data_IF_871031967314
#
_entry.id   IF_871031967314
#
_cell.length_a   1.000
_cell.length_b   1.000
_cell.length_c   1.000
_cell.angle_alpha   90.00
_cell.angle_beta   90.00
_cell.angle_gamma   90.00
#
_symmetry.space_group_name_H-M   'P 1'
#
loop_
_entity.id
_entity.type
_entity.pdbx_description
1 polymer ?
#
# COMPACT_ATOMS: atom_id res chain seq x y z
N UNK A 1 12.58 15.33 18.82
CA UNK A 1 12.43 13.95 17.59
C UNK A 1 12.10 12.27 17.82
N UNK A 2 10.89 12.21 17.83
CA UNK A 2 10.60 11.23 18.31
C UNK A 2 10.85 10.23 18.13
N UNK A 3 10.45 9.17 18.37
CA UNK A 3 11.52 7.27 18.93
C UNK A 3 11.15 6.66 17.17
N UNK A 4 9.77 7.06 17.02
CA UNK A 4 9.40 6.35 15.66
C UNK A 4 10.01 7.17 14.42
N UNK A 5 10.24 8.58 14.47
CA UNK A 5 10.99 9.55 13.45
C UNK A 5 12.46 8.50 13.06
N UNK A 6 13.65 8.57 14.24
CA UNK A 6 14.42 8.22 14.62
C UNK A 6 14.53 6.31 13.81
N UNK A 7 13.82 5.98 13.97
CA UNK A 7 13.21 4.22 13.47
C UNK A 7 13.06 4.42 12.14
N UNK A 8 12.03 5.40 11.44
CA UNK A 8 12.35 5.31 10.27
C UNK A 8 13.50 5.96 9.49
N UNK A 9 13.95 7.01 9.92
CA UNK A 9 15.49 7.24 9.53
C UNK A 9 16.22 6.14 9.43
N UNK A 10 16.75 5.80 10.60
CA UNK A 10 17.69 4.00 10.78
C UNK A 10 16.95 3.30 9.05
N UNK A 11 15.78 2.97 9.01
CA UNK A 11 15.28 1.54 8.36
C UNK A 11 15.69 2.42 6.66
N UNK A 12 15.58 3.50 6.78
CA UNK A 12 15.37 4.62 5.51
C UNK A 12 17.39 4.34 5.20
N UNK A 13 18.22 4.55 6.11
CA UNK A 13 19.54 4.75 5.98
C UNK A 13 20.35 3.26 5.64
N UNK A 14 19.56 2.34 6.25
CA UNK A 14 19.77 1.27 5.82
C UNK A 14 19.50 0.68 4.78
N UNK A 15 17.99 0.70 4.17
CA UNK A 15 18.08 1.22 2.84
C UNK A 15 18.52 0.95 1.44
N UNK A 16 18.88 2.68 1.65
CA UNK A 16 19.67 3.46 0.65
C UNK A 16 21.18 2.95 0.69
N UNK A 17 21.61 2.56 2.01
CA UNK A 17 23.14 2.00 1.92
C UNK A 17 23.41 0.71 1.08
N UNK A 18 21.96 -0.36 1.58
CA UNK A 18 22.04 -1.45 0.59
C UNK A 18 21.55 -1.19 -1.05
N UNK A 19 20.81 -0.24 -1.36
CA UNK A 19 20.96 -0.06 -2.60
C UNK A 19 21.79 0.46 -3.31
N UNK A 20 23.05 1.40 -2.39
CA UNK A 20 24.29 1.66 -2.93
C UNK A 20 24.97 1.30 -2.94
N UNK A 21 25.02 -0.13 -2.66
CA UNK A 21 26.38 -1.50 -2.70
C UNK A 21 25.57 -1.99 -3.89
N UNK A 22 24.89 -1.88 -4.14
CA UNK A 22 24.54 -3.15 -5.77
C UNK A 22 24.37 -1.96 -7.09
N UNK A 23 24.70 -0.41 -6.73
CA UNK A 23 24.74 0.12 -8.01
C UNK A 23 26.52 0.28 -8.30
N UNK A 24 26.82 0.39 -9.56
CA UNK A 24 28.23 0.73 -9.66
C UNK A 24 28.87 1.65 -9.07
N UNK A 25 29.96 1.29 -8.55
CA UNK A 25 31.21 1.52 -7.39
C UNK A 25 32.03 3.39 -7.94
N UNK A 26 31.53 3.33 -9.47
CA UNK A 26 32.37 4.42 -9.95
C UNK A 26 31.10 4.60 -11.23
N UNK A 27 31.13 5.94 -11.22
CA UNK A 27 30.34 6.81 -12.09
C UNK A 27 28.92 6.13 -12.79
N UNK A 28 27.96 5.95 -11.82
CA UNK A 28 26.81 5.26 -12.52
C UNK A 28 26.29 5.55 -13.80
N UNK A 29 26.39 6.20 -13.88
CA UNK A 29 26.13 7.00 -15.51
C UNK A 29 24.84 6.99 -15.92
N UNK A 30 24.11 6.83 -17.33
CA UNK A 30 22.75 6.67 -16.81
C UNK A 30 21.57 5.82 -16.09
N UNK A 31 20.77 5.93 -16.70
CA UNK A 31 19.87 4.35 -15.85
C UNK A 31 19.55 3.62 -16.44
N UNK A 32 19.53 3.44 -17.62
CA UNK A 32 19.84 2.23 -18.41
C UNK A 32 21.10 1.63 -18.42
N UNK A 33 22.33 2.33 -18.41
CA UNK A 33 23.74 1.74 -18.23
C UNK A 33 23.76 1.27 -16.79
N UNK A 34 22.74 1.64 -15.84
CA UNK A 34 23.08 1.03 -14.50
C UNK A 34 22.30 0.14 -14.36
N UNK A 35 20.82 -0.22 -15.14
CA UNK A 35 19.98 -1.54 -15.10
C UNK A 35 21.04 -2.83 -15.55
N UNK A 36 21.44 -2.05 -16.99
CA UNK A 36 22.09 -3.67 -17.46
C UNK A 36 23.71 -3.58 -17.04
N UNK A 37 24.66 -2.71 -16.29
CA UNK A 37 25.19 -3.34 -15.29
C UNK A 37 25.03 -4.36 -13.99
N UNK A 38 23.98 -3.82 -13.45
CA UNK A 38 23.40 -4.28 -12.70
C UNK A 38 23.55 -5.88 -12.86
N UNK A 39 23.03 -6.18 -13.97
CA UNK A 39 22.14 -7.06 -14.71
C UNK A 39 20.63 -7.30 -14.18
N UNK A 40 19.73 -6.45 -13.69
CA UNK A 40 18.85 -6.40 -13.13
C UNK A 40 17.49 -6.96 -14.42
N UNK A 41 16.77 -7.89 -14.11
CA UNK A 41 15.42 -8.52 -14.91
C UNK A 41 14.82 -7.31 -15.08
N UNK A 42 14.50 -7.35 -16.60
CA UNK A 42 13.31 -6.07 -17.28
C UNK A 42 12.03 -5.97 -16.21
N UNK A 43 11.96 -6.98 -15.25
CA UNK A 43 10.63 -6.55 -14.86
C UNK A 43 10.92 -5.65 -13.46
N UNK A 44 12.30 -6.01 -13.27
CA UNK A 44 12.93 -5.05 -12.04
C UNK A 44 13.70 -3.76 -12.29
N UNK A 45 13.62 -3.52 -13.77
CA UNK A 45 14.27 -2.62 -14.18
C UNK A 45 13.56 -1.30 -13.65
N UNK A 46 12.48 -0.99 -13.13
CA UNK A 46 11.80 0.32 -12.53
C UNK A 46 12.38 0.29 -11.15
N UNK A 47 12.19 -0.52 -10.55
CA UNK A 47 12.83 -0.56 -9.40
C UNK A 47 13.97 0.14 -9.03
N UNK A 48 14.79 -0.36 -9.63
CA UNK A 48 16.69 -0.07 -9.87
C UNK A 48 16.13 1.50 -10.18
N UNK A 49 15.26 2.09 -11.52
CA UNK A 49 15.07 3.87 -11.45
C UNK A 49 14.76 4.48 -10.47
N UNK A 50 13.91 3.74 -9.33
CA UNK A 50 12.92 3.83 -7.99
C UNK A 50 14.45 4.30 -6.99
N UNK A 51 15.35 3.32 -7.15
CA UNK A 51 16.41 3.59 -6.39
C UNK A 51 17.41 4.61 -6.86
N UNK A 52 17.89 5.05 -7.93
CA UNK A 52 18.31 6.10 -8.26
C UNK A 52 17.61 7.33 -7.98
N UNK A 53 16.19 7.70 -7.85
CA UNK A 53 15.29 8.72 -7.57
C UNK A 53 15.75 9.02 -6.05
N UNK A 54 15.52 7.82 -5.13
CA UNK A 54 15.93 7.49 -4.02
C UNK A 54 16.90 8.16 -3.47
N UNK A 55 17.89 7.77 -4.00
CA UNK A 55 19.83 8.01 -3.51
C UNK A 55 19.48 9.81 -4.06
N UNK A 56 19.18 10.00 -5.31
CA UNK A 56 19.10 11.60 -5.35
C UNK A 56 18.44 12.30 -4.40
N UNK A 57 17.23 11.86 -3.93
CA UNK A 57 16.83 12.58 -2.70
C UNK A 57 17.18 12.55 -1.62
N UNK A 58 18.00 11.50 -1.39
CA UNK A 58 18.83 11.08 -0.40
C UNK A 58 20.43 12.18 -0.47
N UNK A 59 20.37 12.67 -1.58
CA UNK A 59 21.70 13.25 -2.06
C UNK A 59 22.67 12.55 -1.84
N UNK A 60 23.43 11.24 -2.05
CA UNK A 60 24.15 10.35 -2.15
C UNK A 60 24.31 10.46 -3.68
N UNK A 61 23.10 10.33 -4.72
CA UNK A 61 23.63 10.48 -5.91
C UNK A 61 23.44 12.08 -6.32
N UNK A 62 23.87 12.65 -7.45
CA UNK A 62 23.77 13.95 -7.78
C UNK A 62 23.07 13.73 -9.76
N UNK A 63 22.15 14.01 -10.25
CA UNK A 63 22.04 13.87 -11.52
C UNK A 63 22.43 15.11 -12.23
N UNK A 64 23.44 15.18 -13.13
CA UNK A 64 23.50 15.96 -14.06
C UNK A 64 22.82 15.91 -15.79
N UNK A 65 21.98 16.35 -15.92
CA UNK A 65 21.32 15.93 -17.54
C UNK A 65 20.52 14.22 -17.41
N UNK A 66 20.85 13.63 -18.12
CA UNK A 66 20.17 12.15 -17.64
C UNK A 66 21.21 11.02 -16.83
N UNK A 67 22.31 11.85 -16.36
CA UNK A 67 23.79 10.39 -15.58
C UNK A 67 23.54 10.78 -13.86
N UNK A 68 24.12 10.00 -13.29
CA UNK A 68 23.75 9.63 -11.94
C UNK A 68 25.37 9.82 -11.85
N UNK A 69 25.60 10.87 -10.66
CA UNK A 69 26.89 10.55 -10.28
C UNK A 69 27.36 10.81 -8.40
N UNK A 70 28.19 10.08 -7.81
CA UNK A 70 28.21 9.39 -6.74
C UNK A 70 28.70 11.02 -6.22
N UNK A 71 27.81 11.56 -5.28
CA UNK A 71 28.06 12.74 -4.26
C UNK A 71 28.75 12.74 -3.01
N UNK A 72 28.39 11.37 -2.41
CA UNK A 72 28.76 10.85 -1.13
C UNK A 72 28.49 9.37 -0.92
N UNK A 73 29.40 9.08 0.14
CA UNK A 73 29.48 6.87 0.04
C UNK A 73 28.19 6.93 0.99
N UNK A 74 27.32 6.32 0.98
CA UNK A 74 26.08 5.72 1.99
C UNK A 74 26.96 4.80 2.94
N UNK A 75 26.99 4.90 4.45
CA UNK A 75 26.73 4.02 5.22
C UNK A 75 25.89 4.20 6.22
N UNK A 76 25.61 2.92 6.52
CA UNK A 76 24.61 2.77 7.69
C UNK A 76 24.74 1.71 8.47
N UNK A 77 25.14 1.71 9.84
CA UNK A 77 24.99 0.33 11.10
C UNK A 77 24.01 0.41 12.05
N UNK A 78 22.85 1.12 11.70
CA UNK A 78 21.22 0.75 12.43
C UNK A 78 21.10 -0.81 12.57
N UNK A 79 20.68 -1.10 13.67
CA UNK A 79 19.90 -2.38 14.09
C UNK A 79 18.64 -2.36 13.74
N UNK A 80 18.19 -2.96 12.04
CA UNK A 80 16.85 -3.02 12.45
C UNK A 80 15.79 -3.60 12.71
N UNK A 81 16.16 -4.73 13.59
CA UNK A 81 15.55 -5.42 14.94
C UNK A 81 14.76 -4.19 15.70
N UNK A 82 15.89 -3.58 16.58
CA UNK A 82 15.18 -2.52 17.39
C UNK A 82 14.11 -1.41 16.66
N UNK A 83 14.53 -0.91 15.08
CA UNK A 83 14.07 -0.21 14.16
C UNK A 83 12.71 -0.40 14.37
N UNK A 84 12.42 -1.89 13.68
CA UNK A 84 11.40 -2.70 13.55
C UNK A 84 10.28 -2.45 14.76
N UNK A 85 11.18 -3.11 15.65
CA UNK A 85 10.51 -2.79 17.41
C UNK A 85 9.84 -1.26 17.75
N UNK A 86 10.40 -0.73 17.60
CA UNK A 86 10.09 0.67 17.58
C UNK A 86 8.69 1.45 16.75
N UNK A 87 8.77 0.91 15.44
CA UNK A 87 7.50 1.03 14.81
C UNK A 87 6.50 0.02 15.10
N UNK A 88 6.88 -0.57 16.06
CA UNK A 88 5.57 -1.85 16.11
C UNK A 88 5.34 -3.42 15.44
N UNK A 89 6.49 -3.42 14.69
CA UNK A 89 5.91 -4.52 13.36
C UNK A 89 7.13 -5.73 14.20
N UNK A 90 5.74 -6.97 13.70
CA UNK A 90 6.60 -8.50 14.49
C UNK A 90 7.83 -8.21 14.38
N UNK A 91 8.61 -8.99 14.93
CA UNK A 91 10.18 -9.33 14.30
C UNK A 91 10.32 -10.16 13.45
N UNK A 92 9.70 -11.11 12.40
CA UNK A 92 9.72 -11.35 11.34
C UNK A 92 10.20 -10.71 10.35
N UNK A 93 9.54 -9.10 10.38
CA UNK A 93 9.59 -8.12 9.21
C UNK A 93 11.10 -7.70 9.22
N UNK A 94 11.63 -7.70 10.49
CA UNK A 94 13.30 -7.29 10.29
C UNK A 94 13.73 -8.23 9.51
N UNK A 95 13.62 -9.30 10.09
CA UNK A 95 14.45 -10.87 9.82
C UNK A 95 14.38 -10.98 8.15
N UNK A 96 13.06 -10.83 7.68
CA UNK A 96 13.05 -10.68 6.28
C UNK A 96 13.71 -9.85 5.67
N UNK A 97 13.29 -8.47 6.27
CA UNK A 97 13.75 -7.16 5.22
C UNK A 97 15.94 -7.33 5.36
N UNK A 98 16.12 -8.17 6.46
CA UNK A 98 17.56 -8.39 6.42
C UNK A 98 17.62 -9.25 5.35
N UNK A 99 17.02 -10.30 5.40
CA UNK A 99 17.40 -11.23 4.26
C UNK A 99 17.04 -10.48 2.87
N UNK A 100 16.37 -9.65 2.65
CA UNK A 100 15.83 -9.44 1.63
C UNK A 100 17.11 -8.11 0.96
N UNK A 101 17.85 -7.37 1.79
CA UNK A 101 18.89 -6.42 1.76
C UNK A 101 20.20 -7.78 1.39
N UNK A 102 20.04 -8.55 2.05
CA UNK A 102 21.46 -9.90 1.82
C UNK A 102 21.18 -10.15 0.54
N UNK A 103 20.58 -10.24 -0.06
CA UNK A 103 19.82 -11.34 -1.43
C UNK A 103 19.82 -10.20 -2.44
N UNK A 104 20.27 -8.65 -1.63
CA UNK A 104 19.00 -7.66 -2.82
C UNK A 104 19.19 -7.93 -4.37
N UNK A 105 21.22 -8.27 -4.68
CA UNK A 105 21.50 -8.18 -6.67
C UNK A 105 20.92 -9.28 -6.48
N UNK A 106 20.44 -10.50 -6.27
CA UNK A 106 19.63 -11.49 -7.00
C UNK A 106 18.47 -11.49 -6.72
N UNK A 107 17.79 -10.23 -6.02
CA UNK A 107 16.20 -10.00 -6.10
C UNK A 107 16.42 -9.45 -7.60
N UNK A 108 17.01 -8.67 -7.31
CA UNK A 108 17.35 -7.33 -8.63
C UNK A 108 17.52 -8.24 -10.19
N UNK A 109 18.24 -9.17 -9.99
CA UNK A 109 18.35 -10.31 -11.05
C UNK A 109 17.19 -11.29 -11.70
N UNK A 110 16.41 -11.04 -10.29
CA UNK A 110 15.24 -12.27 -10.14
C UNK A 110 15.64 -13.52 -10.17
N UNK A 111 16.53 -14.17 -9.51
CA UNK A 111 17.47 -15.35 -9.33
C UNK A 111 16.70 -16.02 -7.86
N UNK A 112 16.27 -14.86 -7.39
CA UNK A 112 15.49 -15.57 -6.00
C UNK A 112 14.45 -14.40 -6.04
N UNK A 113 12.73 -14.67 -5.92
CA UNK A 113 11.90 -14.05 -5.54
C UNK A 113 11.43 -13.70 -3.89
N UNK A 114 10.95 -12.39 -4.15
CA UNK A 114 10.73 -11.98 -2.84
C UNK A 114 9.54 -12.77 -2.05
N UNK A 115 8.78 -13.63 -2.93
CA UNK A 115 7.64 -14.09 -2.68
C UNK A 115 8.27 -15.10 -1.99
N UNK A 116 9.47 -15.88 -2.22
CA UNK A 116 10.08 -17.44 -1.68
C UNK A 116 10.41 -16.70 -0.44
N UNK A 117 10.95 -15.28 -0.07
CA UNK A 117 11.25 -14.76 1.28
C UNK A 117 10.54 -14.53 2.45
N UNK A 118 9.16 -13.65 1.50
CA UNK A 118 8.37 -13.70 2.27
C UNK A 118 7.27 -14.78 2.88
N UNK A 119 6.93 -15.79 1.86
CA UNK A 119 6.22 -16.64 2.24
C UNK A 119 6.88 -17.92 2.95
N UNK A 120 8.07 -17.86 2.95
CA UNK A 120 9.37 -18.84 3.46
C UNK A 120 8.14 -20.03 4.42
N UNK A 121 7.94 -19.60 5.84
CA UNK A 121 6.60 -20.37 6.66
C UNK A 121 5.39 -20.85 5.87
N UNK A 122 5.46 -20.92 4.48
CA UNK A 122 4.10 -21.40 3.77
C UNK A 122 2.67 -20.60 4.61
N UNK A 123 2.53 -19.56 5.66
CA UNK A 123 1.49 -18.47 5.74
C UNK A 123 1.59 -17.26 4.97
N UNK A 124 0.83 -17.01 4.03
CA UNK A 124 0.81 -15.86 3.20
C UNK A 124 -0.18 -15.62 3.77
N UNK A 125 -1.14 -15.23 4.56
CA UNK A 125 -2.11 -14.67 5.17
C UNK A 125 -1.49 -13.78 6.13
N UNK A 126 -0.70 -14.43 7.05
CA UNK A 126 0.20 -13.70 8.06
C UNK A 126 1.19 -12.96 7.69
N UNK A 127 1.68 -13.75 6.61
CA UNK A 127 3.23 -12.74 6.01
C UNK A 127 2.55 -11.38 5.76
N UNK A 128 1.44 -11.29 4.99
CA UNK A 128 0.79 -10.20 4.42
C UNK A 128 0.46 -8.84 5.65
N UNK A 129 -0.14 -10.01 6.25
CA UNK A 129 -0.56 -9.25 7.73
C UNK A 129 0.47 -8.42 8.90
N UNK A 130 1.71 -8.98 8.90
CA UNK A 130 3.51 -8.44 9.83
C UNK A 130 3.59 -7.26 8.84
N UNK A 131 3.57 -7.40 7.12
CA UNK A 131 4.22 -6.39 6.70
C UNK A 131 2.89 -4.49 6.80
N UNK A 132 1.85 -5.26 7.11
CA UNK A 132 0.98 -3.83 7.43
C UNK A 132 1.07 -3.67 8.91
N UNK A 133 1.14 -4.59 9.50
CA UNK A 133 0.75 -4.66 11.32
C UNK A 133 2.46 -3.49 11.95
N UNK A 134 2.10 -2.50 12.07
CA UNK A 134 2.81 -1.21 12.57
C UNK A 134 1.36 0.08 12.83
N UNK A 135 2.94 0.89 13.96
CA UNK A 135 1.65 1.83 14.33
C UNK A 135 1.33 3.48 13.45
N UNK A 136 2.15 3.30 12.45
CA UNK A 136 1.61 4.44 11.35
C UNK A 136 0.35 3.74 10.62
N UNK A 137 0.29 2.54 10.48
CA UNK A 137 -1.05 1.77 9.78
C UNK A 137 -2.03 1.38 10.46
N UNK A 138 -1.60 1.36 11.97
CA UNK A 138 -2.73 0.92 12.65
C UNK A 138 -3.46 2.60 13.10
N UNK A 139 -2.67 3.80 13.06
CA UNK A 139 -3.32 5.19 13.63
C UNK A 139 -4.18 5.40 12.79
N UNK A 140 -3.82 5.19 11.45
CA UNK A 140 -4.80 5.30 10.09
C UNK A 140 -5.70 4.65 10.16
N UNK A 141 -5.71 3.57 10.23
CA UNK A 141 -6.85 1.86 10.63
C UNK A 141 -8.02 2.72 11.53
N UNK A 142 -7.57 2.76 12.55
CA UNK A 142 -8.52 3.15 13.67
C UNK A 142 -8.77 4.46 13.45
N UNK A 143 -8.33 5.36 12.55
CA UNK A 143 -9.07 6.71 12.80
C UNK A 143 -10.00 6.65 11.12
N UNK A 144 -9.48 5.43 10.59
CA UNK A 144 -10.80 5.01 9.68
C UNK A 144 -12.24 4.71 10.11
N UNK A 145 -11.87 4.01 11.11
CA UNK A 145 -13.40 3.19 12.02
C UNK A 145 -14.08 4.36 12.52
N UNK A 146 -13.26 5.48 13.04
CA UNK A 146 -14.26 6.65 13.74
C UNK A 146 -14.83 7.23 12.93
N UNK A 147 -14.17 7.68 11.44
CA UNK A 147 -15.03 8.04 10.59
C UNK A 147 -16.04 7.55 10.25
N UNK A 148 -15.91 6.20 9.82
CA UNK A 148 -16.88 5.04 9.85
C UNK A 148 -17.85 4.75 10.73
N UNK A 149 -17.97 5.04 11.97
CA UNK A 149 -18.39 5.16 12.85
C UNK A 149 -19.58 6.47 12.79
N UNK A 150 -18.73 7.89 12.71
CA UNK A 150 -19.56 8.80 12.57
C UNK A 150 -20.69 9.03 10.82
N UNK A 151 -19.98 8.12 9.76
CA UNK A 151 -21.08 7.80 8.83
C UNK A 151 -22.36 6.67 9.01
N UNK A 152 -22.01 5.62 9.96
CA UNK A 152 -23.10 5.28 10.35
C UNK A 152 -24.26 5.52 10.97
N UNK A 153 -23.53 6.42 11.93
CA UNK A 153 -24.81 7.47 12.95
C UNK A 153 -25.30 8.41 12.27
N UNK A 154 -25.36 8.53 11.17
CA UNK A 154 -26.43 9.46 10.19
C UNK A 154 -26.79 8.64 9.39
N UNK A 155 -26.75 7.30 9.02
CA UNK A 155 -27.56 6.62 8.39
C UNK A 155 -29.16 6.06 9.14
N UNK A 156 -29.81 5.98 8.83
CA UNK A 156 -31.32 5.64 9.57
C UNK A 156 -31.47 3.76 8.79
N UNK A 157 -30.99 3.13 9.85
CA UNK A 157 -31.39 1.42 9.68
C UNK A 157 -29.52 0.86 9.49
N UNK A 158 -29.56 -0.70 9.01
CA UNK A 158 -28.64 -0.74 8.83
C UNK A 158 -27.70 -0.21 7.69
N UNK A 159 -26.41 0.34 8.31
CA UNK A 159 -25.27 0.88 7.50
C UNK A 159 -24.43 -0.19 6.46
N UNK A 160 -24.58 -0.21 4.72
CA UNK A 160 -24.44 -1.21 3.98
C UNK A 160 -22.66 -0.55 3.77
N UNK A 161 -21.99 -1.41 3.96
CA UNK A 161 -20.00 -1.47 4.14
C UNK A 161 -19.67 -2.58 3.44
N UNK A 162 -19.27 -1.90 2.44
CA UNK A 162 -18.43 -2.47 1.15
C UNK A 162 -16.52 -2.52 1.02
N UNK A 163 -15.70 -3.49 1.60
CA UNK A 163 -14.80 -3.22 2.26
C UNK A 163 -14.05 -3.80 1.00
N UNK A 164 -13.29 -3.17 0.14
CA UNK A 164 -12.48 -3.23 -1.44
C UNK A 164 -11.11 -3.81 -0.96
N UNK A 165 -10.50 -4.96 -1.13
CA UNK A 165 -9.17 -5.73 -1.06
C UNK A 165 -8.66 -5.70 0.28
N UNK A 166 -9.89 -6.39 0.95
CA UNK A 166 -9.79 -6.41 2.87
C UNK A 166 -8.74 -7.10 3.05
N UNK A 167 -7.67 -7.55 2.27
CA UNK A 167 -6.24 -8.10 2.50
C UNK A 167 -6.08 -9.24 3.38
N UNK A 168 -5.13 -8.79 4.39
CA UNK A 168 -5.08 -9.79 5.46
C UNK A 168 -6.14 -9.47 6.94
N UNK A 169 -6.64 -8.15 6.81
CA UNK A 169 -7.69 -7.91 7.53
C UNK A 169 -7.33 -6.70 8.63
N UNK A 170 -6.37 -6.07 8.14
CA UNK A 170 -6.02 -5.25 9.37
C UNK A 170 -7.36 -3.98 9.59
N UNK A 171 -7.34 -3.23 8.08
CA UNK A 171 -8.41 -2.40 8.03
C UNK A 171 -9.77 -2.70 8.57
N UNK A 172 -10.15 -4.21 8.02
CA UNK A 172 -11.40 -4.93 8.72
C UNK A 172 -11.83 -5.21 10.12
N UNK A 173 -10.47 -5.01 10.94
CA UNK A 173 -10.35 -5.62 12.18
C UNK A 173 -10.47 -3.83 13.01
N UNK A 174 -9.73 -2.80 12.77
CA UNK A 174 -10.01 -1.44 12.92
C UNK A 174 -11.78 -0.92 12.83
N UNK A 175 -12.03 -1.27 11.64
CA UNK A 175 -13.54 -0.93 11.31
C UNK A 175 -14.37 -1.93 12.30
N UNK A 176 -14.46 -2.64 13.22
CA UNK A 176 -15.49 -4.04 13.25
C UNK A 176 -14.79 -3.38 15.03
N UNK A 177 -13.80 -2.78 15.20
CA UNK A 177 -14.09 -2.20 16.32
C UNK A 177 -13.91 -1.34 16.62
N UNK A 178 -14.20 -0.44 15.61
CA UNK A 178 -14.60 1.15 15.99
C UNK A 178 -16.13 1.29 15.86
N UNK A 179 -16.67 -0.19 14.67
CA UNK A 179 -18.14 0.11 14.55
C UNK A 179 -19.38 -1.54 15.68
N UNK A 180 -18.47 -1.93 16.85
CA UNK A 180 -18.71 -2.19 17.82
C UNK A 180 -20.14 -1.61 18.32
N UNK A 181 -21.39 -2.54 18.38
CA UNK A 181 -22.52 -2.12 19.38
C UNK A 181 -23.60 -1.33 17.66
N UNK A 182 -22.96 -1.21 16.72
CA UNK A 182 -23.98 -0.24 15.85
C UNK A 182 -24.35 -1.71 14.67
N UNK A 183 -25.18 -0.74 13.97
CA UNK A 183 -26.65 -1.51 12.89
C UNK A 183 -25.70 -1.74 11.49
N UNK A 184 -25.12 -2.43 11.35
CA UNK A 184 -24.16 -2.63 9.70
C UNK A 184 -24.29 -3.96 9.55
N UNK A 185 -24.82 -3.76 7.74
CA UNK A 185 -24.40 -4.95 7.04
C UNK A 185 -22.94 -4.98 6.44
N UNK A 186 -22.02 -5.66 6.43
CA UNK A 186 -20.57 -5.24 6.24
C UNK A 186 -20.05 -6.63 5.26
N UNK A 187 -19.69 -6.32 3.62
CA UNK A 187 -18.94 -6.88 2.86
C UNK A 187 -17.71 -6.92 3.00
N UNK A 188 -16.90 -7.72 3.08
CA UNK A 188 -15.50 -7.63 2.80
C UNK A 188 -15.37 -8.92 1.41
N UNK A 189 -14.79 -7.89 1.03
CA UNK A 189 -14.33 -8.42 -0.15
C UNK A 189 -12.94 -8.23 -0.71
N UNK A 190 -12.02 -9.62 -1.48
CA UNK A 190 -10.47 -9.59 -1.75
C UNK A 190 -10.25 -9.88 -3.32
N UNK A 191 -9.47 -9.73 -4.09
CA UNK A 191 -9.41 -10.39 -5.45
C UNK A 191 -8.70 -12.04 -5.26
N UNK A 192 -8.24 -12.28 -3.74
CA UNK A 192 -7.64 -14.04 -3.41
C UNK A 192 -8.29 -14.11 -2.81
N UNK A 193 -8.89 -15.45 -3.47
CA UNK A 193 -9.66 -16.72 -2.41
C UNK A 193 -9.35 -16.63 -1.41
N UNK A 194 -7.71 -17.16 -0.92
CA UNK A 194 -7.05 -17.49 0.25
C UNK A 194 -7.45 -16.12 1.56
N UNK A 195 -7.23 -15.27 1.02
CA UNK A 195 -7.68 -13.59 2.27
C UNK A 195 -9.60 -14.27 2.12
N UNK A 196 -10.13 -14.09 1.48
CA UNK A 196 -11.75 -14.43 1.22
C UNK A 196 -12.08 -15.47 2.33
N UNK A 197 -11.34 -16.59 2.37
CA UNK A 197 -11.66 -17.44 2.69
C UNK A 197 -10.99 -17.18 3.78
N UNK A 198 -9.98 -17.02 4.55
CA UNK A 198 -9.11 -16.55 5.96
C UNK A 198 -9.92 -15.22 6.87
N UNK A 199 -10.33 -14.84 6.21
CA UNK A 199 -11.19 -13.62 6.56
C UNK A 199 -12.58 -14.30 7.09
N UNK A 200 -13.24 -15.22 6.04
CA UNK A 200 -14.56 -16.34 6.51
C UNK A 200 -14.83 -16.66 8.10
N UNK A 201 -13.34 -17.25 7.94
CA UNK A 201 -12.68 -18.56 8.49
C UNK A 201 -12.84 -17.20 10.41
N UNK A 202 -11.85 -16.97 10.24
CA UNK A 202 -11.37 -15.58 11.18
C UNK A 202 -12.59 -14.82 11.64
N UNK A 203 -13.80 -14.38 11.17
CA UNK A 203 -14.68 -13.70 11.21
C UNK A 203 -16.23 -14.40 11.38
N UNK A 204 -16.22 -15.99 11.88
CA UNK A 204 -17.08 -17.44 11.26
C UNK A 204 -18.61 -16.38 12.25
N UNK A 205 -17.83 -15.73 13.64
CA UNK A 205 -18.94 -15.87 14.77
C UNK A 205 -19.51 -13.98 14.19
N UNK A 206 -19.14 -13.22 13.14
CA UNK A 206 -20.02 -12.06 12.87
C UNK A 206 -21.04 -12.10 12.03
N UNK A 207 -22.34 -12.05 12.54
CA UNK A 207 -23.85 -12.19 11.20
C UNK A 207 -23.47 -11.15 10.23
N UNK A 208 -23.31 -10.29 10.91
CA UNK A 208 -23.60 -8.91 10.26
C UNK A 208 -22.38 -8.99 8.81
N UNK A 209 -21.17 -10.20 9.13
CA UNK A 209 -20.45 -10.16 7.76
C UNK A 209 -20.77 -11.34 7.04
N UNK A 210 -20.70 -10.49 5.70
CA UNK A 210 -20.82 -11.35 4.14
C UNK A 210 -19.17 -11.47 3.66
N UNK A 211 -18.74 -12.45 2.82
CA UNK A 211 -17.41 -12.58 2.09
C UNK A 211 -17.44 -13.03 1.00
N UNK A 212 -17.07 -12.22 -0.07
CA UNK A 212 -16.94 -12.47 -1.64
C UNK A 212 -15.78 -11.81 -2.43
N UNK A 213 -15.78 -13.26 -3.61
CA UNK A 213 -14.14 -12.39 -4.26
C UNK A 213 -14.74 -11.10 -4.90
N UNK A 214 -13.74 -10.50 -4.82
CA UNK A 214 -14.70 -9.35 -6.18
C UNK A 214 -13.00 -8.51 -6.56
N UNK A 215 -13.06 -8.20 -8.20
CA UNK A 215 -11.97 -7.67 -8.45
C UNK A 215 -12.36 -6.07 -9.01
N UNK A 216 -11.88 -5.28 -8.52
CA UNK A 216 -11.98 -3.96 -9.02
C UNK A 216 -11.70 -3.51 -10.02
N UNK A 217 -11.06 -4.08 -11.34
CA UNK A 217 -10.72 -3.47 -12.15
C UNK A 217 -12.15 -4.18 -13.07
N UNK A 218 -12.71 -4.86 -12.65
CA UNK A 218 -14.24 -5.15 -13.57
C UNK A 218 -15.50 -4.53 -12.80
N UNK A 219 -16.39 -4.70 -13.64
CA UNK A 219 -17.54 -3.80 -13.24
C UNK A 219 -18.57 -4.20 -11.93
N UNK A 220 -18.77 -3.32 -11.37
CA UNK A 220 -19.36 -3.67 -9.81
C UNK A 220 -20.82 -4.21 -9.67
N UNK A 221 -21.48 -4.25 -10.40
CA UNK A 221 -23.11 -4.41 -10.96
C UNK A 221 -23.02 -6.30 -11.42
N UNK A 222 -21.89 -6.02 -12.39
CA UNK A 222 -21.73 -7.64 -12.77
C UNK A 222 -21.42 -8.30 -11.92
N UNK A 223 -20.28 -7.85 -10.59
CA UNK A 223 -20.28 -8.62 -9.36
C UNK A 223 -20.99 -8.69 -8.22
N UNK A 224 -22.27 -8.44 -8.30
CA UNK A 224 -23.64 -8.01 -7.70
C UNK A 224 -23.62 -6.98 -6.36
N UNK A 225 -22.74 -5.89 -6.86
CA UNK A 225 -22.91 -4.60 -6.20
C UNK A 225 -23.47 -3.37 -6.64
N UNK A 226 -25.03 -3.45 -6.32
CA UNK A 226 -25.54 -2.34 -6.91
C UNK A 226 -25.46 -0.94 -7.02
N UNK A 227 -25.85 -0.01 -8.29
CA UNK A 227 -25.08 1.11 -7.95
C UNK A 227 -26.04 2.06 -6.99
N UNK A 228 -25.80 2.55 -6.23
CA UNK A 228 -26.62 3.34 -4.99
C UNK A 228 -26.43 2.35 -3.47
N UNK A 229 -26.04 1.54 -3.98
CA UNK A 229 -26.22 0.05 -2.61
C UNK A 229 -25.47 0.10 -1.24
N UNK A 230 -24.29 1.60 -1.15
CA UNK A 230 -23.18 1.45 0.07
C UNK A 230 -23.37 2.40 0.20
N UNK A 231 -23.63 2.87 1.75
CA UNK A 231 -23.49 3.91 2.06
C UNK A 231 -21.89 4.31 2.71
N UNK A 232 -20.98 3.28 2.54
CA UNK A 232 -19.42 3.84 3.27
C UNK A 232 -18.93 2.31 2.23
N UNK A 233 -17.81 3.11 1.16
CA UNK A 233 -16.77 1.95 0.71
C UNK A 233 -15.19 2.32 1.49
N UNK A 234 -14.85 1.19 1.80
CA UNK A 234 -13.46 1.26 2.66
C UNK A 234 -12.55 0.51 1.57
N UNK A 235 -11.36 1.15 1.68
CA UNK A 235 -10.29 0.35 1.00
C UNK A 235 -9.17 0.68 1.60
N UNK A 236 -8.09 -0.46 2.13
CA UNK A 236 -7.10 -0.32 2.84
C UNK A 236 -5.68 -0.99 1.96
N UNK A 237 -5.31 0.79 1.30
CA UNK A 237 -3.91 -0.23 0.59
C UNK A 237 -4.20 -0.66 -0.88
N UNK A 238 -4.97 -0.23 -1.11
CA UNK A 238 -5.34 -0.91 -2.31
C UNK A 238 -5.91 -0.45 -3.90
N UNK A 239 -6.15 0.44 -3.81
CA UNK A 239 -6.41 1.39 -4.77
C UNK A 239 -5.54 1.56 -5.89
N UNK A 240 -4.27 2.01 -5.48
CA UNK A 240 -3.02 2.04 -6.24
C UNK A 240 -2.90 0.88 -6.81
N UNK A 241 -3.05 -0.50 -6.87
CA UNK A 241 -3.07 -1.53 -7.95
C UNK A 241 -4.22 -1.66 -8.51
N UNK A 242 -5.35 -0.53 -9.00
CA UNK A 242 -6.19 -0.87 -9.98
C UNK A 242 -5.56 -0.54 -11.45
N UNK A 243 -5.65 -1.02 -12.50
CA UNK A 243 -5.28 -1.13 -13.81
C UNK A 243 -5.56 0.57 -14.43
N UNK A 244 -6.86 0.67 -14.01
CA UNK A 244 -7.23 1.79 -14.53
C UNK A 244 -7.82 2.70 -13.54
N UNK A 245 -7.67 3.55 -12.64
CA UNK A 245 -7.68 4.19 -11.47
C UNK A 245 -8.98 5.14 -11.50
N UNK A 246 -9.11 5.83 -12.42
CA UNK A 246 -10.19 6.21 -12.67
C UNK A 246 -11.60 5.66 -13.06
N UNK A 247 -11.15 4.95 -14.18
CA UNK A 247 -12.65 3.42 -13.87
C UNK A 247 -12.66 3.51 -12.57
N UNK A 248 -12.00 2.62 -11.84
CA UNK A 248 -12.20 2.13 -10.59
C UNK A 248 -13.23 2.98 -9.70
N UNK A 249 -12.47 4.01 -9.76
CA UNK A 249 -12.57 5.36 -8.79
C UNK A 249 -14.51 6.07 -9.36
N UNK A 250 -14.66 5.58 -10.09
CA UNK A 250 -16.11 5.96 -11.27
C UNK A 250 -17.11 4.67 -10.45
N UNK A 251 -16.57 3.45 -10.96
CA UNK A 251 -17.41 2.57 -9.93
C UNK A 251 -17.76 2.64 -8.62
N UNK A 252 -16.50 3.07 -7.45
CA UNK A 252 -16.53 3.18 -6.61
C UNK A 252 -18.42 4.42 -6.34
N UNK A 253 -17.72 5.67 -7.04
CA UNK A 253 -18.51 6.79 -7.19
C UNK A 253 -20.16 6.25 -7.77
N UNK A 254 -20.28 5.59 -8.57
CA UNK A 254 -21.30 4.64 -8.64
C UNK A 254 -22.16 3.66 -7.67
N UNK A 255 -21.59 3.13 -6.68
CA UNK A 255 -21.98 2.40 -5.86
C UNK A 255 -22.53 2.86 -4.73
N UNK A 256 -21.49 3.89 -4.28
CA UNK A 256 -21.87 4.89 -3.15
C UNK A 256 -23.17 5.40 -3.06
N UNK A 257 -24.19 5.44 -2.53
CA UNK A 257 -25.41 6.34 -2.33
C UNK A 257 -25.09 7.73 -2.34
N UNK A 258 -26.33 8.47 -2.66
CA UNK A 258 -26.30 9.92 -2.36
C UNK A 258 -25.60 10.12 -0.81
N UNK A 259 -24.99 11.34 -0.48
CA UNK A 259 -24.22 11.22 0.47
C UNK A 259 -23.24 10.45 1.30
N UNK A 260 -23.36 9.01 0.61
CA UNK A 260 -22.38 8.61 0.64
C UNK A 260 -20.70 8.31 1.22
N UNK A 261 -19.95 7.55 1.58
CA UNK A 261 -18.46 7.92 1.97
C UNK A 261 -17.33 6.46 1.20
N UNK A 262 -16.82 7.12 0.54
CA UNK A 262 -14.84 6.87 0.49
C UNK A 262 -14.55 7.13 1.22
N UNK A 263 -14.06 6.07 2.09
CA UNK A 263 -12.41 5.81 3.10
C UNK A 263 -11.44 5.04 2.71
N UNK A 264 -10.44 5.85 2.51
CA UNK A 264 -9.46 4.66 2.09
C UNK A 264 -8.03 5.28 2.46
N UNK A 265 -7.26 4.20 2.73
CA UNK A 265 -5.55 4.72 3.45
C UNK A 265 -4.77 4.00 2.20
N UNK A 266 -3.88 4.80 2.03
CA UNK A 266 -2.35 4.78 0.93
C UNK A 266 -1.32 4.79 0.98
N UNK A 267 -0.34 4.13 0.70
CA UNK A 267 1.24 4.90 0.37
C UNK A 267 0.69 5.97 -0.37
N UNK A 268 2.11 6.82 -0.06
CA UNK A 268 1.51 8.22 -1.10
C UNK A 268 2.93 8.48 -1.47
N UNK A 269 4.33 7.78 -1.57
CA UNK A 269 5.32 8.17 -2.04
C UNK A 269 6.82 6.64 -1.15
N UNK A 270 7.15 6.81 -2.30
CA UNK A 270 8.72 6.30 -2.13
C UNK A 270 9.09 5.81 -0.51
N UNK A 271 8.89 4.48 0.27
CA UNK A 271 9.57 4.19 1.02
C UNK A 271 11.11 3.44 1.24
N UNK A 272 12.23 4.02 1.02
CA UNK A 272 13.20 2.98 0.64
C UNK A 272 13.44 1.65 1.08
N UNK A 273 12.58 1.19 2.66
CA UNK A 273 12.78 0.03 3.05
C UNK A 273 11.69 -0.68 2.10
N UNK A 274 10.46 -0.32 1.45
CA UNK A 274 9.42 -0.99 0.80
C UNK A 274 10.46 -1.30 -1.07
N UNK A 275 10.99 -0.09 -1.00
CA UNK A 275 11.50 0.08 -1.78
C UNK A 275 12.86 -1.24 -2.44
N UNK A 276 13.23 -2.19 -1.22
CA UNK A 276 14.44 -3.02 -1.28
C UNK A 276 13.60 -4.45 -0.79
N UNK A 277 12.20 -4.08 -0.51
CA UNK A 277 11.63 -5.47 -0.30
C UNK A 277 10.32 -5.94 -0.68
N UNK A 278 9.40 -5.03 -0.17
CA UNK A 278 7.92 -5.27 -0.59
C UNK A 278 7.60 -5.02 -1.94
N UNK A 279 8.09 -3.95 -2.63
CA UNK A 279 7.77 -3.41 -3.88
C UNK A 279 8.45 -4.10 -5.17
N UNK A 280 9.21 -5.51 -4.75
CA UNK A 280 9.24 -6.59 -5.41
C UNK A 280 7.90 -7.22 -6.01
N UNK A 281 6.88 -7.39 -4.70
CA UNK A 281 5.87 -8.14 -5.25
C UNK A 281 5.00 -7.19 -6.35
N UNK A 282 5.13 -6.13 -6.92
CA UNK A 282 4.42 -5.32 -7.67
C UNK A 282 5.38 -5.48 -9.56
N UNK A 283 6.39 -5.93 -8.97
CA UNK A 283 7.04 -6.41 -10.46
C UNK A 283 5.82 -7.29 -11.33
N UNK A 284 5.66 -6.64 -12.74
CA UNK A 284 5.07 -7.63 -13.59
C UNK A 284 5.50 -8.95 -13.74
N UNK A 285 4.86 -9.78 -14.82
CA UNK A 285 5.28 -11.14 -14.89
C UNK A 285 6.71 -11.23 -15.69
N UNK A 286 7.21 -12.11 -15.14
CA UNK A 286 8.48 -12.20 -15.82
C UNK A 286 8.66 -12.16 -17.44
N UNK A 287 9.62 -11.15 -17.51
CA UNK A 287 9.94 -10.75 -19.13
C UNK A 287 9.37 -9.77 -19.95
N UNK A 288 7.79 -9.00 -18.61
CA UNK A 288 7.38 -7.99 -18.70
C UNK A 288 8.06 -6.97 -18.46
N UNK A 289 8.08 -5.62 -18.99
CA UNK A 289 8.40 -4.41 -18.08
C UNK A 289 7.51 -3.64 -18.05
N UNK A 290 7.10 -2.40 -16.81
CA UNK A 290 6.51 -1.50 -15.96
C UNK A 290 7.03 -0.23 -16.27
N UNK A 291 6.09 0.87 -16.11
CA UNK A 291 6.87 2.29 -15.70
C UNK A 291 6.93 2.28 -14.72
N UNK A 292 7.37 3.86 -14.01
CA UNK A 292 7.89 4.28 -12.78
C UNK A 292 6.52 4.96 -11.82
N UNK A 293 5.62 4.70 -12.15
CA UNK A 293 4.50 5.74 -11.44
C UNK A 293 4.35 4.32 -10.44
N UNK A 294 4.09 4.57 -9.10
CA UNK A 294 3.49 3.55 -8.42
C UNK A 294 2.92 4.06 -7.08
N UNK A 295 2.55 5.39 -6.38
CA UNK A 295 1.80 5.77 -5.40
C UNK A 295 1.61 7.39 -5.64
N UNK A 296 0.48 7.45 -6.19
CA UNK A 296 -0.08 8.92 -6.43
C UNK A 296 0.35 9.73 -5.12
N UNK A 297 0.61 10.83 -4.59
CA UNK A 297 0.61 12.12 -4.01
C UNK A 297 -0.85 12.28 -3.79
N UNK A 298 -1.20 13.39 -2.75
CA UNK A 298 -1.95 13.81 -1.97
C UNK A 298 -3.32 14.08 -2.95
N UNK A 299 -2.43 15.28 -3.69
CA UNK A 299 -3.06 16.46 -4.51
C UNK A 299 -3.18 15.30 -5.78
N UNK A 300 -2.43 14.62 -6.16
CA UNK A 300 -2.79 13.18 -7.46
C UNK A 300 -4.19 12.37 -7.01
N UNK A 301 -4.35 11.87 -6.19
CA UNK A 301 -5.26 11.61 -5.58
C UNK A 301 -6.63 12.50 -5.64
N UNK A 302 -6.51 13.43 -5.23
CA UNK A 302 -7.86 14.16 -4.81
C UNK A 302 -8.20 14.69 -6.38
N UNK A 303 -7.06 15.33 -7.15
CA UNK A 303 -7.21 15.94 -8.89
C UNK A 303 -8.35 14.72 -9.17
N UNK A 304 -7.74 13.36 -8.86
CA UNK A 304 -8.24 11.92 -9.63
C UNK A 304 -9.84 11.79 -9.04
N UNK A 305 -10.19 12.07 -7.82
CA UNK A 305 -11.34 11.87 -7.15
C UNK A 305 -12.44 13.01 -7.31
N UNK A 306 -11.96 14.22 -7.93
CA UNK A 306 -12.71 15.05 -8.48
C UNK A 306 -12.71 15.14 -9.78
N UNK A 307 -12.36 14.63 -10.81
CA UNK A 307 -12.07 14.22 -12.10
C UNK A 307 -13.39 13.62 -12.54
N UNK A 308 -14.21 12.25 -11.24
CA UNK A 308 -15.08 11.32 -11.31
C UNK A 308 -16.02 11.95 -10.85
N UNK A 309 -15.62 13.01 -10.33
CA UNK A 309 -17.20 13.85 -9.59
C UNK A 309 -17.65 13.63 -7.99
N UNK A 310 -16.30 13.24 -7.38
CA UNK A 310 -16.70 13.53 -5.54
C UNK A 310 -15.98 14.99 -5.61
N UNK A 311 -16.09 15.12 -4.08
CA UNK A 311 -15.78 16.77 -3.65
C UNK A 311 -14.22 16.61 -3.38
N UNK A 312 -13.35 17.70 -3.01
CA UNK A 312 -12.03 17.92 -2.65
C UNK A 312 -12.07 16.41 -1.12
N UNK A 313 -11.31 15.49 -1.77
CA UNK A 313 -11.29 14.82 0.29
C UNK A 313 -10.33 15.55 1.47
N UNK A 314 -10.95 15.19 2.59
CA UNK A 314 -10.28 15.97 3.80
C UNK A 314 -9.19 14.40 3.73
N UNK A 315 -7.84 14.74 4.01
CA UNK A 315 -6.71 13.90 4.00
C UNK A 315 -6.06 13.95 5.16
N UNK A 316 -5.70 13.14 5.51
CA UNK A 316 -5.13 12.78 7.21
C UNK A 316 -3.10 12.31 6.81
N UNK A 317 -2.56 12.73 6.63
CA UNK A 317 -1.00 12.22 6.43
C UNK A 317 -0.88 12.12 7.89
N UNK A 318 -0.14 10.85 7.44
CA UNK A 318 1.26 10.06 8.62
C UNK A 318 2.21 9.70 7.77
N UNK A 319 3.67 10.41 7.96
CA UNK A 319 4.79 9.91 7.03
C UNK A 319 4.56 9.66 5.77
N UNK A 320 4.73 8.03 5.24
CA UNK A 320 4.85 7.98 3.94
C UNK A 320 3.49 7.47 3.63
N UNK A 321 1.84 7.30 4.54
CA UNK A 321 0.88 6.97 4.28
C UNK A 321 -0.21 8.37 4.41
N UNK A 322 -1.16 7.67 3.85
CA UNK A 322 -2.37 8.90 4.21
C UNK A 322 -3.69 8.42 4.48
N UNK A 323 -4.70 8.33 5.14
CA UNK A 323 -6.16 8.24 4.80
C UNK A 323 -6.68 9.42 4.39
N UNK A 324 -7.56 9.18 3.08
CA UNK A 324 -8.49 10.12 2.75
C UNK A 324 -10.43 9.61 2.90
N UNK A 325 -10.80 10.47 3.27
CA UNK A 325 -12.41 10.83 3.92
C UNK A 325 -12.82 11.59 2.25
N UNK A 326 -13.24 11.33 1.49
CA UNK A 326 -14.20 11.99 0.64
C UNK A 326 -16.18 11.12 0.49
N UNK A 327 -16.34 12.69 -0.14
CA UNK A 327 -18.64 12.23 0.26
C UNK A 327 -18.74 11.82 -1.30
N UNK A 328 -19.54 11.38 -1.81
CA UNK A 328 -20.30 11.41 -3.31
C UNK A 328 -21.49 12.70 -2.58
N UNK A 329 -21.33 13.89 -3.06
CA UNK A 329 -22.48 14.65 -3.15
C UNK A 329 -23.86 14.57 -3.63
N UNK A 330 -24.87 14.63 -2.66
CA UNK A 330 -26.26 14.38 -2.96
C UNK A 330 -26.84 15.13 -4.30
N UNK A 331 -27.21 14.63 -5.41
CA UNK A 331 -27.74 15.24 -6.20
C UNK A 331 -28.56 16.34 -6.09
N UNK A 332 -28.36 17.57 -6.29
CA UNK A 332 -29.04 18.66 -5.89
C UNK A 332 -30.65 18.79 -6.23
N UNK A 333 -31.44 19.40 -5.71
CA UNK A 333 -32.74 18.83 -5.58
C UNK A 333 -33.28 19.61 -7.17
#
# INVERSE_FOLDING_TARGET
>A
MTRIAAALQDLRAVSLAAMATVLPSTDPGTAAEVVDRIGAAPRHAWLVRRWLVALTEAKLLRRDGDRYRWATVAAATADLADAYAELGFPPRMAAFHRTALTLLPELVRDEVTVQELLFADGDVVEALAAYQDNVITAELNERCGRLAREVCDAVSGPAQIVELGGGAGLTTAAMLRALDGTDVDYLFTDLSRILVSAARQRYADRPEMTFRQLDIDAAFEGQGLLPGSADIVVAGNVLHNAAERCRTLTEIHRLLGPGGSLLFTESIGDDPAVLTSMQFLLSPAQGTARTDEFFPGPDEWAAELIKVGFAAPAVTTSHFQALFHVRREEAAP
#
